data_IF_302729822432
#
_entry.id   IF_302729822432
#
_cell.length_a   1.000
_cell.length_b   1.000
_cell.length_c   1.000
_cell.angle_alpha   90.00
_cell.angle_beta   90.00
_cell.angle_gamma   90.00
#
_symmetry.space_group_name_H-M   'P 1'
#
loop_
_entity.id
_entity.type
_entity.pdbx_description
1 polymer ?
#
# COMPACT_ATOMS: atom_id res chain seq x y z
N UNK A 1 12.15 -4.13 -7.55
CA UNK A 1 12.31 -5.10 -6.50
C UNK A 1 12.30 -6.35 -7.42
N UNK A 2 12.61 -7.62 -7.05
CA UNK A 2 12.05 -8.90 -7.84
C UNK A 2 11.75 -9.53 -7.03
N UNK A 3 10.66 -9.46 -6.53
CA UNK A 3 9.98 -11.12 -5.21
C UNK A 3 9.54 -11.94 -6.26
N UNK A 4 10.03 -13.34 -5.48
CA UNK A 4 10.23 -14.02 -5.91
C UNK A 4 8.60 -14.72 -6.74
N UNK A 5 7.86 -14.44 -6.87
CA UNK A 5 6.27 -14.12 -7.31
C UNK A 5 5.80 -13.44 -8.28
N UNK A 6 6.71 -12.47 -9.03
CA UNK A 6 6.20 -11.64 -9.27
C UNK A 6 6.71 -11.21 -11.11
N UNK A 7 5.78 -11.41 -12.01
CA UNK A 7 6.32 -11.78 -13.43
C UNK A 7 6.92 -10.09 -13.84
N UNK A 8 6.23 -9.17 -12.92
CA UNK A 8 5.90 -7.50 -13.99
C UNK A 8 7.53 -7.13 -14.03
N UNK A 9 8.82 -7.67 -13.32
CA UNK A 9 9.68 -7.04 -13.78
C UNK A 9 10.35 -7.81 -15.29
N UNK A 10 9.91 -9.00 -15.70
CA UNK A 10 9.82 -9.56 -16.94
C UNK A 10 9.27 -8.87 -18.33
N UNK A 11 8.14 -8.23 -17.74
CA UNK A 11 7.41 -7.23 -18.67
C UNK A 11 7.38 -6.15 -18.49
N UNK A 12 7.83 -5.32 -17.58
CA UNK A 12 7.92 -3.69 -17.44
C UNK A 12 9.38 -3.34 -17.94
N UNK A 13 10.55 -4.37 -17.68
CA UNK A 13 11.28 -3.24 -17.06
C UNK A 13 12.00 -2.82 -15.64
N UNK A 14 12.67 -2.05 -15.52
CA UNK A 14 13.72 -1.37 -14.85
C UNK A 14 12.47 0.18 -14.28
N UNK A 15 12.20 0.33 -13.03
CA UNK A 15 11.80 1.47 -12.86
C UNK A 15 11.99 2.41 -14.00
N UNK A 16 11.13 3.78 -13.95
CA UNK A 16 11.27 5.07 -14.77
C UNK A 16 10.46 6.10 -13.85
N UNK A 17 11.20 6.55 -13.60
CA UNK A 17 10.76 7.96 -13.19
C UNK A 17 10.34 9.54 -13.58
N UNK A 18 8.97 9.95 -13.50
CA UNK A 18 8.67 11.29 -14.53
C UNK A 18 8.97 12.21 -13.45
N UNK A 19 10.00 13.06 -13.91
CA UNK A 19 10.66 14.29 -13.50
C UNK A 19 9.37 15.08 -12.54
N UNK A 20 9.74 15.26 -11.65
CA UNK A 20 8.92 16.08 -10.42
C UNK A 20 7.94 17.40 -11.34
N UNK A 21 8.59 18.03 -12.09
CA UNK A 21 8.17 18.95 -12.99
C UNK A 21 6.56 18.33 -13.60
N UNK A 22 7.32 17.57 -14.69
CA UNK A 22 5.58 17.12 -15.55
C UNK A 22 5.24 16.35 -14.60
N UNK A 23 5.47 15.74 -13.45
CA UNK A 23 4.37 15.51 -12.05
C UNK A 23 3.47 16.82 -11.92
N UNK A 24 3.62 17.90 -11.41
CA UNK A 24 3.51 19.05 -11.09
C UNK A 24 2.45 19.47 -12.15
N UNK A 25 2.72 19.79 -13.69
CA UNK A 25 2.24 20.51 -14.49
C UNK A 25 0.67 19.16 -15.51
N UNK A 26 0.99 17.94 -15.15
CA UNK A 26 -0.02 16.98 -14.85
C UNK A 26 -1.07 17.26 -13.84
N UNK A 27 -0.71 17.40 -12.96
CA UNK A 27 -1.73 17.78 -11.36
C UNK A 27 -2.19 19.09 -11.20
N UNK A 28 -1.89 20.08 -12.19
CA UNK A 28 -2.48 20.90 -12.61
C UNK A 28 -3.59 21.15 -13.52
N UNK A 29 -3.05 20.47 -14.79
CA UNK A 29 -3.88 20.26 -15.68
C UNK A 29 -5.31 19.43 -15.55
N UNK A 30 -5.00 18.77 -14.05
CA UNK A 30 -5.98 18.08 -13.80
C UNK A 30 -6.72 19.00 -12.52
N UNK A 31 -6.75 19.19 -11.81
CA UNK A 31 -7.10 20.54 -10.93
C UNK A 31 -7.65 21.45 -11.83
N UNK A 32 -6.84 22.38 -12.74
CA UNK A 32 -7.72 23.34 -13.85
C UNK A 32 -9.03 22.27 -14.33
N UNK A 33 -9.26 20.95 -14.78
CA UNK A 33 -10.25 20.54 -15.27
C UNK A 33 -11.18 20.40 -14.16
N UNK A 34 -10.97 20.33 -12.71
CA UNK A 34 -12.40 20.12 -11.73
C UNK A 34 -11.92 19.42 -10.47
N UNK A 35 -10.78 18.00 -10.76
CA UNK A 35 -10.39 16.75 -9.89
C UNK A 35 -10.41 17.74 -8.66
N UNK A 36 -10.82 17.09 -8.00
CA UNK A 36 -10.53 17.61 -6.44
C UNK A 36 -9.24 16.67 -5.62
N UNK A 37 -9.02 15.52 -5.97
CA UNK A 37 -8.30 14.51 -5.57
C UNK A 37 -7.55 13.75 -6.86
N UNK A 38 -6.32 13.68 -6.32
CA UNK A 38 -5.45 12.64 -7.31
C UNK A 38 -4.65 11.87 -6.71
N UNK A 39 -4.66 10.63 -7.04
CA UNK A 39 -3.68 9.55 -6.51
C UNK A 39 -2.65 9.62 -7.28
N UNK A 40 -1.30 9.29 -6.77
CA UNK A 40 -0.12 9.39 -7.16
C UNK A 40 0.04 7.60 -7.36
N UNK A 41 0.28 7.05 -8.27
CA UNK A 41 0.41 5.37 -8.47
C UNK A 41 2.05 5.56 -9.75
N UNK A 42 1.88 3.93 -9.02
CA UNK A 42 3.24 3.47 -10.10
C UNK A 42 3.20 1.76 -9.75
N UNK A 43 3.78 1.06 -10.29
CA UNK A 43 4.64 -0.48 -9.79
C UNK A 43 5.44 -0.48 -8.54
N UNK A 44 6.39 0.55 -8.60
CA UNK A 44 6.75 0.70 -7.08
C UNK A 44 7.08 2.11 -6.94
N UNK A 45 6.07 2.88 -6.24
CA UNK A 45 6.53 4.26 -5.91
C UNK A 45 7.32 4.71 -4.55
N UNK A 46 7.70 3.76 -3.83
CA UNK A 46 8.89 3.80 -3.62
C UNK A 46 10.16 3.93 -3.86
N UNK A 47 10.09 3.67 -5.02
CA UNK A 47 11.37 3.66 -5.49
C UNK A 47 11.47 4.57 -6.95
N UNK A 48 10.45 5.63 -6.41
CA UNK A 48 10.44 7.03 -7.43
C UNK A 48 12.08 7.93 -6.92
N UNK A 49 12.29 8.60 -8.14
CA UNK A 49 14.04 9.55 -8.35
C UNK A 49 14.87 8.28 -8.18
N UNK A 50 15.03 7.17 -8.17
CA UNK A 50 16.37 6.34 -8.16
C UNK A 50 17.64 6.68 -8.98
N UNK A 51 16.04 6.69 -10.66
CA UNK A 51 16.83 7.10 -12.57
C UNK A 51 17.02 8.73 -12.10
N UNK A 52 16.62 9.18 -11.20
CA UNK A 52 16.54 10.89 -11.12
C UNK A 52 17.62 12.08 -11.21
N UNK A 53 18.52 12.66 -11.42
CA UNK A 53 19.45 13.69 -11.14
C UNK A 53 18.99 14.06 -9.12
N UNK A 54 19.83 13.44 -8.76
CA UNK A 54 19.76 14.27 -6.99
C UNK A 54 18.97 12.85 -6.86
N UNK A 55 18.48 12.23 -6.91
CA UNK A 55 18.11 10.96 -6.42
C UNK A 55 16.63 11.25 -5.58
N UNK A 56 15.90 12.29 -6.18
CA UNK A 56 14.93 12.26 -4.92
C UNK A 56 13.96 11.69 -4.60
N UNK A 57 13.29 11.19 -3.18
CA UNK A 57 12.27 10.50 -2.63
C UNK A 57 11.14 11.01 -3.11
N UNK A 58 10.14 9.83 -3.05
CA UNK A 58 8.48 9.99 -2.55
C UNK A 58 8.37 11.06 -1.91
N UNK A 59 8.85 11.11 -0.28
CA UNK A 59 8.51 12.01 0.18
C UNK A 59 8.90 13.75 0.14
N UNK A 60 9.91 13.78 -0.87
CA UNK A 60 10.74 15.13 -1.62
C UNK A 60 8.97 15.22 -2.56
N UNK A 61 8.89 14.45 -3.33
CA UNK A 61 7.92 14.57 -4.27
C UNK A 61 6.63 14.67 -3.91
N UNK A 62 6.46 14.32 -2.91
CA UNK A 62 4.63 14.98 -2.11
C UNK A 62 4.96 16.22 -1.68
N UNK A 63 5.84 16.49 -0.92
CA UNK A 63 6.01 17.63 -0.50
C UNK A 63 5.98 19.05 -1.25
N UNK A 64 7.08 18.41 -2.59
CA UNK A 64 7.41 20.09 -3.56
C UNK A 64 5.75 19.88 -4.34
N UNK A 65 4.95 18.77 -4.58
CA UNK A 65 4.10 18.62 -5.30
C UNK A 65 2.62 19.35 -4.91
N UNK A 66 2.55 19.19 -3.47
CA UNK A 66 1.79 19.63 -2.88
C UNK A 66 2.34 21.21 -2.52
N UNK A 67 3.19 21.87 -2.27
CA UNK A 67 3.91 23.42 -2.55
C UNK A 67 3.73 23.86 -3.77
N UNK A 68 3.73 22.69 -4.84
CA UNK A 68 3.47 23.12 -6.03
C UNK A 68 2.22 23.64 -6.85
N UNK A 69 1.53 23.01 -6.46
CA UNK A 69 0.08 22.92 -6.63
C UNK A 69 -0.91 23.34 -5.43
N UNK A 70 -0.90 24.60 -5.02
CA UNK A 70 -1.56 24.48 -3.60
C UNK A 70 -3.01 24.69 -3.77
N UNK A 71 -3.82 24.58 -5.05
CA UNK A 71 -4.96 24.39 -5.08
C UNK A 71 -5.47 23.08 -5.13
N UNK A 72 -4.71 21.96 -4.86
CA UNK A 72 -4.86 20.46 -5.19
C UNK A 72 -5.66 20.52 -3.43
N UNK A 73 -7.02 19.80 -3.41
CA UNK A 73 -7.79 19.22 -2.36
C UNK A 73 -7.25 18.43 -1.28
N UNK A 74 -6.94 16.88 -2.09
CA UNK A 74 -6.71 16.23 -1.50
C UNK A 74 -5.50 15.30 -2.23
N UNK A 75 -3.71 14.61 -1.78
CA UNK A 75 -3.50 13.32 -2.73
C UNK A 75 -3.43 12.26 -1.67
N UNK A 76 -3.66 11.33 -2.57
CA UNK A 76 -3.52 10.14 -2.18
C UNK A 76 -2.40 9.22 -2.94
N UNK A 77 -1.61 8.33 -2.11
CA UNK A 77 -0.18 7.60 -2.35
C UNK A 77 -1.19 6.02 -2.80
N UNK A 78 -0.69 5.39 -3.73
CA UNK A 78 -0.92 4.02 -4.10
C UNK A 78 -0.09 3.01 -3.21
N UNK A 79 -0.09 1.80 -3.34
CA UNK A 79 0.43 0.95 -2.17
C UNK A 79 1.93 1.58 -2.07
N UNK A 80 2.88 1.38 -0.81
CA UNK A 80 3.80 1.50 -0.41
C UNK A 80 4.36 0.79 -0.09
N UNK A 81 5.64 0.22 -0.56
CA UNK A 81 6.71 -0.76 0.70
C UNK A 81 6.86 -0.34 1.65
N UNK A 82 6.38 -0.71 2.88
CA UNK A 82 7.36 -0.49 4.20
C UNK A 82 8.64 -0.63 4.51
N UNK A 83 9.92 -1.27 3.61
CA UNK A 83 10.98 -1.35 3.81
C UNK A 83 11.93 0.05 3.04
N UNK A 84 10.77 1.00 2.65
CA UNK A 84 10.97 1.94 1.47
C UNK A 84 10.47 3.03 2.00
N UNK A 85 9.90 3.54 2.75
CA UNK A 85 9.15 4.32 3.28
C UNK A 85 10.30 5.51 3.96
N UNK A 86 10.50 6.39 3.55
CA UNK A 86 11.83 7.63 4.06
C UNK A 86 11.14 8.66 4.96
N UNK A 87 11.70 9.54 5.71
CA UNK A 87 11.81 10.51 6.49
C UNK A 87 11.06 11.37 6.38
N UNK A 88 10.82 11.86 5.09
CA UNK A 88 10.48 13.13 4.47
C UNK A 88 8.69 12.41 4.25
N UNK A 89 8.48 11.46 4.05
CA UNK A 89 7.03 10.70 3.65
C UNK A 89 6.57 11.05 5.05
N UNK A 90 7.22 10.42 6.08
CA UNK A 90 6.77 10.73 7.32
C UNK A 90 6.67 12.02 7.67
N UNK A 91 7.36 12.84 7.52
CA UNK A 91 7.11 14.01 8.06
C UNK A 91 6.05 14.74 7.03
N UNK A 92 5.80 14.11 5.95
CA UNK A 92 4.63 14.74 4.96
C UNK A 92 3.59 14.25 5.47
N UNK A 93 3.75 12.63 5.73
CA UNK A 93 2.23 12.65 6.51
C UNK A 93 1.54 13.24 8.45
N UNK A 94 2.78 13.66 8.46
CA UNK A 94 2.27 14.60 9.87
C UNK A 94 2.20 16.27 9.36
N UNK A 95 2.94 16.64 8.28
CA UNK A 95 2.45 18.02 8.42
C UNK A 95 1.55 18.50 6.69
N UNK A 96 1.31 17.45 6.69
CA UNK A 96 0.59 17.87 5.50
C UNK A 96 -0.93 17.46 5.53
N UNK A 97 -1.81 18.50 5.58
CA UNK A 97 -3.12 17.83 6.03
C UNK A 97 -3.94 17.49 4.77
N UNK A 98 -3.05 18.28 3.09
CA UNK A 98 -4.08 17.41 2.13
C UNK A 98 -3.33 15.89 1.59
N UNK A 99 -2.23 15.52 2.24
CA UNK A 99 -1.94 14.22 2.29
C UNK A 99 -3.22 13.65 3.23
N UNK A 100 -4.06 12.77 2.78
CA UNK A 100 -4.69 11.95 3.05
C UNK A 100 -4.27 11.05 4.04
N UNK A 101 -4.93 10.89 5.13
CA UNK A 101 -4.64 9.55 6.05
C UNK A 101 -5.04 8.06 6.04
N UNK A 102 -4.38 8.03 5.20
CA UNK A 102 -4.28 6.82 4.39
C UNK A 102 -2.93 5.95 4.32
N UNK A 103 -2.90 5.09 4.47
CA UNK A 103 -1.44 3.94 3.75
C UNK A 103 -1.80 2.70 3.88
N UNK A 104 -1.67 2.67 1.69
CA UNK A 104 -1.88 0.81 1.90
C UNK A 104 -0.29 0.42 1.67
N UNK A 105 -0.34 -0.92 2.35
CA UNK A 105 1.06 -0.98 2.46
C UNK A 105 1.09 -2.77 1.91
N UNK A 106 2.18 -2.43 0.92
CA UNK A 106 2.12 -3.81 0.00
C UNK A 106 3.20 -4.91 1.08
N UNK A 107 2.65 -5.29 2.28
CA UNK A 107 2.68 -6.25 3.02
C UNK A 107 2.88 -7.81 2.33
N UNK A 108 2.39 -8.83 1.86
CA UNK A 108 2.18 -9.48 1.02
C UNK A 108 1.78 -10.52 1.92
N UNK A 109 2.91 -11.02 3.38
CA UNK A 109 2.47 -11.65 4.33
C UNK A 109 3.10 -11.17 5.56
N UNK A 110 2.59 -11.50 6.51
CA UNK A 110 3.43 -11.48 8.08
C UNK A 110 4.01 -12.30 9.08
N UNK A 111 4.22 -13.11 8.31
CA UNK A 111 5.42 -14.30 8.48
C UNK A 111 6.70 -14.03 8.10
N UNK A 112 8.24 -13.75 9.05
CA UNK A 112 9.31 -13.67 8.39
C UNK A 112 9.94 -14.85 7.28
N UNK A 113 9.37 -16.23 7.71
CA UNK A 113 10.20 -17.31 6.82
C UNK A 113 9.59 -16.68 5.50
N UNK A 114 7.97 -16.62 5.52
CA UNK A 114 6.95 -16.02 3.86
C UNK A 114 7.43 -15.65 3.49
N UNK A 115 8.10 -14.21 3.94
CA UNK A 115 8.48 -12.73 3.49
C UNK A 115 9.92 -12.98 2.85
N UNK A 116 10.59 -13.58 3.49
CA UNK A 116 12.22 -14.30 3.05
C UNK A 116 11.70 -14.88 2.22
N UNK A 117 11.07 -16.02 1.67
CA UNK A 117 10.77 -16.72 0.71
C UNK A 117 10.38 -15.86 -0.31
N UNK A 118 9.29 -14.94 -0.30
CA UNK A 118 8.85 -13.69 -1.00
C UNK A 118 9.97 -13.13 -1.66
N UNK A 119 11.33 -12.89 -0.84
CA UNK A 119 12.24 -11.80 -1.35
C UNK A 119 11.84 -10.59 -0.87
N UNK A 120 10.98 -10.27 0.36
CA UNK A 120 10.91 -9.05 0.75
C UNK A 120 11.76 -8.48 1.56
N UNK A 121 11.98 -7.24 1.33
CA UNK A 121 13.04 -6.31 2.46
C UNK A 121 12.78 -6.17 3.85
N UNK A 122 11.12 -6.21 4.17
CA UNK A 122 11.10 -5.83 5.36
C UNK A 122 10.82 -7.21 5.93
N UNK A 123 10.73 -7.25 7.38
CA UNK A 123 10.33 -8.02 8.56
C UNK A 123 8.80 -7.60 8.60
N UNK A 124 8.43 -8.60 9.75
CA UNK A 124 7.15 -8.41 10.32
C UNK A 124 7.22 -6.98 11.84
N UNK A 125 8.15 -7.43 11.95
CA UNK A 125 8.90 -6.18 13.35
C UNK A 125 8.90 -4.78 12.41
N UNK A 126 9.55 -4.53 11.54
CA UNK A 126 9.79 -3.28 10.22
C UNK A 126 8.24 -3.03 10.03
N UNK A 127 7.07 -3.90 9.23
CA UNK A 127 6.01 -3.42 9.36
C UNK A 127 5.30 -2.65 10.72
N UNK A 128 5.43 -3.64 11.55
CA UNK A 128 4.88 -3.06 13.38
C UNK A 128 5.58 -1.39 13.29
N UNK A 129 6.54 -1.20 13.34
CA UNK A 129 7.17 -0.33 13.46
C UNK A 129 6.78 1.03 12.63
N UNK A 130 6.61 0.45 10.99
CA UNK A 130 5.98 1.70 10.76
C UNK A 130 4.53 2.34 10.91
N UNK A 131 3.83 0.92 10.96
CA UNK A 131 2.04 1.38 11.40
C UNK A 131 2.27 2.26 12.50
N UNK A 132 3.28 2.22 13.65
CA UNK A 132 3.19 2.52 14.93
C UNK A 132 3.55 4.19 15.03
N UNK A 133 4.57 4.17 13.97
CA UNK A 133 5.32 5.28 13.10
C UNK A 133 4.62 6.41 12.90
N UNK A 134 3.67 5.69 11.72
CA UNK A 134 2.68 6.28 11.23
C UNK A 134 1.58 6.94 11.72
N UNK A 135 0.95 6.18 12.59
CA UNK A 135 -0.15 5.81 13.48
C UNK A 135 0.14 7.17 14.40
N UNK A 136 1.50 7.62 15.04
CA UNK A 136 1.52 8.40 16.41
C UNK A 136 2.00 9.74 15.62
N UNK A 137 2.55 9.80 13.99
CA UNK A 137 2.58 10.74 13.74
C UNK A 137 1.37 11.65 13.00
N UNK A 138 -0.11 10.56 12.68
CA UNK A 138 -1.17 10.78 12.41
C UNK A 138 -2.38 10.18 12.97
N UNK A 139 -2.95 10.45 13.94
CA UNK A 139 -3.97 9.49 14.81
C UNK A 139 -5.24 9.31 14.37
N UNK A 140 -5.41 10.15 13.17
CA UNK A 140 -6.81 9.38 12.32
C UNK A 140 -6.66 8.74 10.92
N UNK A 141 -5.40 8.32 10.55
CA UNK A 141 -4.43 7.51 9.97
C UNK A 141 -5.34 5.70 9.77
N UNK A 142 -5.57 5.52 9.04
CA UNK A 142 -6.09 4.12 8.30
C UNK A 142 -5.06 3.60 7.78
N UNK A 143 -4.92 2.30 7.48
CA UNK A 143 -4.31 1.18 7.27
C UNK A 143 -4.64 -0.08 6.31
N UNK A 144 -3.94 0.29 5.31
CA UNK A 144 -5.03 -0.94 4.30
C UNK A 144 -3.31 -2.22 3.79
N UNK A 145 -3.67 -2.97 3.28
CA UNK A 145 -2.55 -4.15 2.93
C UNK A 145 -3.00 -4.65 1.73
N UNK A 146 -1.88 -4.95 0.94
CA UNK A 146 -1.67 -6.08 0.05
C UNK A 146 -1.31 -7.22 0.51
N UNK A 147 -2.02 -8.33 0.70
CA UNK A 147 -1.92 -9.88 1.50
C UNK A 147 -2.03 -11.11 0.08
N UNK A 148 -0.96 -12.04 -0.21
CA UNK A 148 -0.72 -13.04 -0.55
C UNK A 148 -1.55 -14.49 0.25
N UNK A 149 -2.40 -15.09 0.12
CA UNK A 149 -2.76 -16.22 1.23
C UNK A 149 -2.61 -17.58 0.31
N UNK A 150 -1.93 -18.53 1.62
CA UNK A 150 -1.57 -19.56 0.70
C UNK A 150 0.02 -19.66 -0.11
N UNK A 151 0.63 -18.70 0.25
CA UNK A 151 2.33 -18.70 -0.72
C UNK A 151 2.95 -19.89 -1.12
N UNK A 152 3.37 -20.66 -1.87
CA UNK A 152 4.11 -21.79 -1.64
C UNK A 152 4.75 -22.14 -0.32
N UNK A 153 4.57 -23.29 0.49
CA UNK A 153 5.37 -24.07 1.69
C UNK A 153 4.98 -22.67 3.37
N UNK A 154 3.69 -22.26 2.60
CA UNK A 154 3.46 -21.47 3.75
C UNK A 154 2.84 -22.65 4.46
N UNK A 155 2.32 -22.54 6.05
CA UNK A 155 2.44 -23.56 6.49
C UNK A 155 0.80 -23.12 7.48
N UNK A 156 0.23 -23.14 8.39
CA UNK A 156 -0.82 -23.09 8.78
C UNK A 156 -0.65 -21.52 10.57
N UNK A 157 0.30 -22.38 10.99
CA UNK A 157 1.15 -21.16 11.87
C UNK A 157 1.70 -19.74 11.18
N UNK A 158 1.85 -20.08 9.96
CA UNK A 158 2.46 -18.85 8.94
C UNK A 158 1.63 -17.93 8.83
N UNK A 159 0.21 -18.58 8.38
CA UNK A 159 -1.17 -17.87 8.13
C UNK A 159 -1.34 -17.08 9.22
N UNK A 160 -1.68 -18.02 10.26
CA UNK A 160 -2.08 -17.72 11.47
C UNK A 160 -1.21 -16.19 11.81
N UNK A 161 0.42 -16.28 11.85
CA UNK A 161 0.71 -14.36 12.59
C UNK A 161 0.02 -13.87 11.36
N UNK A 162 -0.01 -14.50 10.08
CA UNK A 162 -0.67 -13.32 9.03
C UNK A 162 -2.03 -12.35 9.48
N UNK A 163 -2.55 -13.43 9.90
CA UNK A 163 -4.36 -13.15 10.43
C UNK A 163 -3.86 -12.49 11.71
N UNK A 164 -3.39 -12.94 12.28
CA UNK A 164 -3.26 -12.21 13.84
C UNK A 164 -2.70 -11.00 13.59
N UNK A 165 -1.76 -10.30 12.56
CA UNK A 165 -1.46 -8.95 12.29
C UNK A 165 -2.22 -8.03 11.52
N UNK A 166 -3.18 -8.89 10.70
CA UNK A 166 -4.54 -8.32 10.28
C UNK A 166 -5.18 -7.34 11.38
N UNK A 167 -5.51 -8.23 12.18
CA UNK A 167 -6.58 -7.76 13.66
C UNK A 167 -5.47 -6.92 14.63
N UNK A 168 -3.80 -7.16 14.96
CA UNK A 168 -3.10 -6.10 15.90
C UNK A 168 -3.05 -5.10 15.06
N UNK A 169 -3.10 -5.10 13.94
CA UNK A 169 -2.52 -3.65 12.91
C UNK A 169 -3.86 -2.80 12.57
N UNK A 170 -5.05 -3.33 13.24
CA UNK A 170 -6.00 -2.96 12.76
C UNK A 170 -6.62 -2.34 11.27
N UNK A 171 -5.70 -3.48 10.36
CA UNK A 171 -6.12 -3.37 8.72
C UNK A 171 -7.24 -2.98 8.47
N UNK A 172 -8.05 -1.97 7.69
CA UNK A 172 -9.06 -1.97 7.34
C UNK A 172 -9.46 -2.00 6.06
N UNK A 173 -8.27 -1.59 5.02
CA UNK A 173 -8.60 -1.87 3.93
C UNK A 173 -8.01 -3.18 3.31
N UNK A 174 -8.18 -4.05 2.86
CA UNK A 174 -7.65 -5.56 2.35
C UNK A 174 -7.47 -5.52 1.06
N UNK A 175 -6.63 -6.03 0.58
CA UNK A 175 -6.56 -6.87 -0.95
C UNK A 175 -5.71 -7.65 -0.66
N UNK A 176 -6.75 -9.21 -0.58
CA UNK A 176 -5.82 -10.39 -0.73
C UNK A 176 -6.43 -11.35 -1.16
N UNK A 177 -5.58 -11.69 -2.08
CA UNK A 177 -5.08 -12.73 -3.29
C UNK A 177 -4.46 -13.98 -2.45
N UNK A 178 -5.82 -14.84 -3.10
CA UNK A 178 -5.01 -16.44 -3.21
C UNK A 178 -3.58 -16.37 -3.94
N UNK A 179 -2.51 -17.47 -4.21
CA UNK A 179 -1.68 -16.93 -4.80
C UNK A 179 -1.53 -17.77 -5.55
N UNK A 180 -1.25 -17.18 -7.00
CA UNK A 180 -1.43 -17.71 -8.24
C UNK A 180 -0.12 -17.92 -8.69
N UNK A 181 0.11 -19.47 -9.29
CA UNK A 181 1.15 -19.85 -9.97
C UNK A 181 1.58 -18.48 -11.63
N UNK A 182 2.82 -18.23 -11.46
CA UNK A 182 3.30 -17.55 -13.05
C UNK A 182 4.64 -18.04 -13.36
N UNK A 183 4.33 -18.44 -14.38
CA UNK A 183 5.59 -19.22 -15.08
C UNK A 183 6.78 -18.65 -14.98
N UNK A 184 8.19 -19.28 -14.91
CA UNK A 184 8.98 -19.12 -15.29
C UNK A 184 9.58 -17.90 -13.53
N UNK A 185 8.62 -17.59 -12.42
CA UNK A 185 9.25 -17.30 -11.60
C UNK A 185 9.44 -18.16 -10.36
N UNK A 186 10.45 -17.98 -10.25
CA UNK A 186 11.32 -18.73 -8.30
C UNK A 186 10.22 -19.70 -7.69
N UNK A 187 9.19 -18.69 -7.37
CA UNK A 187 8.08 -19.38 -6.42
C UNK A 187 6.77 -20.56 -7.11
N UNK A 188 6.80 -20.24 -8.50
CA UNK A 188 6.06 -21.72 -9.01
C UNK A 188 7.06 -22.55 -9.13
N UNK A 189 8.40 -22.96 -8.55
CA UNK A 189 9.00 -24.08 -8.26
C UNK A 189 8.94 -24.65 -7.23
N UNK A 190 8.16 -24.03 -6.12
CA UNK A 190 8.26 -24.10 -4.69
C UNK A 190 7.29 -25.12 -4.50
N UNK A 191 7.07 -25.95 -3.52
CA UNK A 191 6.20 -26.82 -3.20
C UNK A 191 4.94 -26.00 -2.97
N UNK A 192 3.49 -26.31 -3.33
CA UNK A 192 2.13 -25.75 -3.28
C UNK A 192 1.60 -25.92 -2.62
N UNK A 193 0.62 -24.85 -1.86
CA UNK A 193 -0.63 -25.06 -1.04
C UNK A 193 -1.45 -25.40 -1.87
N UNK A 194 -2.40 -26.53 -1.48
CA UNK A 194 -3.68 -26.51 -2.80
C UNK A 194 -4.53 -25.54 -2.64
N UNK A 195 -4.88 -25.52 -3.78
CA UNK A 195 -6.21 -24.57 -3.99
C UNK A 195 -7.25 -23.95 -3.54
N UNK A 196 -7.75 -25.28 -2.71
CA UNK A 196 -8.83 -24.80 -2.02
C UNK A 196 -8.11 -24.20 -0.66
N UNK A 197 -7.16 -24.89 -0.03
CA UNK A 197 -6.53 -24.18 1.21
C UNK A 197 -6.22 -22.98 1.07
N UNK A 198 -5.74 -22.63 -0.24
CA UNK A 198 -5.60 -20.98 -0.74
C UNK A 198 -6.48 -19.87 -0.49
N UNK A 199 -7.87 -20.74 -1.09
CA UNK A 199 -8.72 -19.79 -1.08
C UNK A 199 -9.36 -19.49 0.61
N UNK A 200 -9.50 -20.44 1.08
CA UNK A 200 -10.07 -20.70 2.26
C UNK A 200 -9.20 -19.89 3.41
N UNK A 201 -8.21 -19.43 3.33
CA UNK A 201 -7.19 -18.98 3.82
C UNK A 201 -7.42 -17.20 3.26
N UNK A 202 -7.20 -17.26 1.84
CA UNK A 202 -8.08 -15.58 1.69
C UNK A 202 -9.22 -15.23 2.08
N UNK A 203 -10.40 -15.87 2.42
CA UNK A 203 -11.56 -15.98 2.72
C UNK A 203 -11.25 -15.47 4.24
N UNK A 204 -10.27 -16.52 5.26
CA UNK A 204 -10.20 -15.66 6.23
C UNK A 204 -9.37 -14.41 6.39
N UNK A 205 -8.70 -14.00 5.72
CA UNK A 205 -8.01 -12.82 6.11
C UNK A 205 -8.88 -11.69 5.38
N UNK A 206 -9.97 -12.00 4.42
CA UNK A 206 -10.91 -11.12 3.81
C UNK A 206 -11.71 -10.95 4.79
N UNK A 207 -12.60 -11.95 5.86
CA UNK A 207 -13.50 -11.92 6.88
C UNK A 207 -12.77 -10.97 7.85
N UNK A 208 -11.98 -10.96 8.67
CA UNK A 208 -10.47 -10.22 9.74
C UNK A 208 -10.90 -8.86 9.19
N UNK A 209 -10.53 -8.86 8.10
CA UNK A 209 -10.47 -7.61 7.28
C UNK A 209 -11.64 -6.67 7.51
N UNK A 210 -12.89 -6.99 6.60
CA UNK A 210 -14.67 -7.06 7.05
C UNK A 210 -14.72 -6.97 8.40
N UNK A 211 -14.24 -7.17 9.41
CA UNK A 211 -14.35 -6.85 10.82
C UNK A 211 -14.22 -6.04 11.36
N UNK A 212 -12.40 -5.64 10.96
CA UNK A 212 -12.08 -4.04 11.24
C UNK A 212 -12.40 -3.45 10.33
N UNK A 213 -12.97 -3.33 9.22
CA UNK A 213 -13.79 -2.37 8.82
C UNK A 213 -15.06 -2.29 9.31
N UNK A 214 -16.04 -2.95 9.56
CA UNK A 214 -17.32 -2.53 10.20
C UNK A 214 -16.99 -1.83 11.08
N UNK A 215 -15.89 -2.26 12.30
CA UNK A 215 -15.32 -1.61 13.52
C UNK A 215 -14.85 -0.24 13.22
N UNK A 216 -14.59 -0.01 12.40
CA UNK A 216 -14.15 1.38 11.18
C UNK A 216 -14.89 2.39 11.23
N UNK A 217 -16.12 1.47 10.19
CA UNK A 217 -17.34 2.59 10.11
C UNK A 217 -18.42 2.91 11.47
N UNK A 218 -18.34 1.75 12.45
CA UNK A 218 -19.00 1.85 13.56
C UNK A 218 -18.80 3.47 13.76
N UNK A 219 -17.42 3.68 14.07
CA UNK A 219 -16.85 5.07 15.00
C UNK A 219 -17.34 6.13 14.29
N UNK A 220 -17.78 6.41 12.75
CA UNK A 220 -18.27 7.34 12.28
C UNK A 220 -19.28 7.72 12.47
N UNK A 221 -19.85 6.99 13.16
CA UNK A 221 -21.53 7.16 13.08
C UNK A 221 -21.60 8.32 14.06
N UNK A 222 -22.70 8.96 13.53
CA UNK A 222 -22.87 10.75 14.21
C UNK A 222 -22.03 11.81 13.80
N UNK A 223 -21.13 11.37 13.48
CA UNK A 223 -19.75 12.29 13.08
C UNK A 223 -20.54 12.77 11.63
N UNK A 224 -19.91 14.42 11.71
CA UNK A 224 -19.67 15.12 10.34
C UNK A 224 -18.36 15.14 9.58
N UNK A 225 -18.15 14.44 8.62
CA UNK A 225 -16.87 14.04 7.72
C UNK A 225 -17.14 14.56 6.43
N UNK A 226 -15.81 15.33 5.60
CA UNK A 226 -15.81 15.50 4.16
C UNK A 226 -15.88 14.01 3.47
N UNK A 227 -16.72 14.08 2.45
CA UNK A 227 -16.20 13.05 1.46
C UNK A 227 -16.15 13.69 0.11
N UNK A 228 -15.51 12.72 -0.83
CA UNK A 228 -15.63 12.96 -2.06
C UNK A 228 -17.13 12.30 -2.85
N UNK A 229 -17.67 13.37 -3.63
CA UNK A 229 -18.50 12.59 -4.24
C UNK A 229 -18.27 12.12 -5.70
N UNK A 230 -17.89 11.04 -6.20
CA UNK A 230 -17.12 10.43 -7.05
C UNK A 230 -18.24 10.16 -8.61
N UNK A 231 -19.42 9.71 -8.16
CA UNK A 231 -20.53 9.79 -8.98
C UNK A 231 -21.93 10.30 -8.26
N UNK A 232 -22.79 10.98 -9.03
CA UNK A 232 -24.08 11.24 -8.80
C UNK A 232 -25.00 10.35 -8.51
N UNK A 233 -25.73 10.54 -7.60
CA UNK A 233 -26.67 8.94 -7.01
C UNK A 233 -27.84 8.51 -8.10
N UNK A 234 -27.75 8.80 -9.03
CA UNK A 234 -28.84 9.04 -10.32
C UNK A 234 -28.38 8.90 -11.34
N UNK A 235 -27.02 8.15 -11.61
CA UNK A 235 -26.31 7.79 -12.72
C UNK A 235 -25.52 6.52 -12.57
#
# INVERSE_FOLDING_TARGET
>A
HRCTFCIIPFARGNNRSLAMGAIADQVRALVAKGYREVVLTGVDICSYGTDLPGNPTLGHLVRRLLKAVPELERLRLSSLDPAAMDDELFRALAEEARLMPHLHLSLQAMDDMVLKRMKRRHSRDDAYKVAERARALRPDLVLGADLIAGFPTETQAMHDNTLAAVRDLDLVHLHVFPYSERDGTPAARMPTVDVPERKARAAELRDAGAANLARFLATSIGQTVPVLIERDAMG
#
